data_IF_185576264501
#
_entry.id   IF_185576264501
#
_cell.length_a   1.000
_cell.length_b   1.000
_cell.length_c   1.000
_cell.angle_alpha   90.00
_cell.angle_beta   90.00
_cell.angle_gamma   90.00
#
_symmetry.space_group_name_H-M   'P 1'
#
loop_
_entity.id
_entity.type
_entity.pdbx_description
1 polymer ?
#
# COMPACT_ATOMS: atom_id res chain seq x y z
N UNK A 1 79.33 -44.43 1.76
CA UNK A 1 77.24 -44.41 1.20
C UNK A 1 77.42 -45.75 0.79
N UNK A 2 76.63 -46.58 1.49
CA UNK A 2 75.59 -47.86 1.02
C UNK A 2 74.48 -47.32 0.07
N UNK A 3 74.44 -48.37 -0.73
CA UNK A 3 73.79 -47.81 -2.28
C UNK A 3 72.36 -47.66 -1.89
N UNK A 4 71.63 -48.16 -0.69
CA UNK A 4 70.51 -47.55 -0.19
C UNK A 4 70.41 -45.65 -0.12
N UNK A 5 70.94 -45.34 0.72
CA UNK A 5 71.44 -44.19 0.81
C UNK A 5 71.31 -43.14 -0.77
N UNK A 6 72.02 -43.67 -1.32
CA UNK A 6 71.70 -42.87 -3.03
C UNK A 6 69.98 -42.87 -3.95
N UNK A 7 70.12 -44.14 -3.04
CA UNK A 7 68.66 -44.80 -3.80
C UNK A 7 67.36 -43.60 -3.03
N UNK A 8 67.31 -43.35 -2.16
CA UNK A 8 66.89 -42.81 -0.95
C UNK A 8 66.64 -41.31 -1.33
N UNK A 9 68.29 -40.56 -1.28
CA UNK A 9 68.58 -39.57 -1.70
C UNK A 9 68.16 -38.95 -3.54
N UNK A 10 68.39 -39.71 -4.10
CA UNK A 10 67.27 -39.74 -5.88
C UNK A 10 65.76 -40.02 -5.53
N UNK A 11 65.23 -40.35 -4.69
CA UNK A 11 63.87 -40.54 -4.34
C UNK A 11 63.28 -39.34 -3.59
N UNK A 12 64.43 -38.29 -2.32
CA UNK A 12 63.59 -37.25 -2.07
C UNK A 12 63.68 -36.13 -3.13
N UNK A 13 65.03 -36.16 -3.92
CA UNK A 13 65.50 -35.20 -5.30
C UNK A 13 64.19 -35.68 -6.07
N UNK A 14 63.30 -36.35 -6.66
CA UNK A 14 62.52 -36.32 -7.96
C UNK A 14 61.24 -35.96 -7.20
N UNK A 15 60.87 -36.41 -5.78
CA UNK A 15 59.80 -35.87 -5.41
C UNK A 15 59.76 -34.49 -4.58
N UNK A 16 61.19 -33.62 -4.68
CA UNK A 16 61.08 -32.38 -4.04
C UNK A 16 61.12 -31.49 -5.89
N UNK A 17 61.39 -32.15 -6.61
CA UNK A 17 61.25 -31.55 -8.11
C UNK A 17 59.83 -31.38 -8.51
N UNK A 18 59.22 -32.84 -8.57
CA UNK A 18 58.00 -32.71 -8.76
C UNK A 18 56.82 -31.83 -7.70
N UNK A 19 57.41 -31.41 -6.66
CA UNK A 19 56.65 -30.63 -6.03
C UNK A 19 56.67 -28.93 -6.91
N UNK A 20 58.32 -29.25 -7.07
CA UNK A 20 58.25 -27.66 -7.90
C UNK A 20 57.60 -27.15 -8.97
N UNK A 21 56.80 -28.26 -9.85
CA UNK A 21 56.20 -27.79 -11.04
C UNK A 21 54.78 -27.73 -10.80
N UNK A 22 54.05 -28.08 -9.45
CA UNK A 22 52.95 -27.38 -9.83
C UNK A 22 52.55 -26.30 -10.27
N UNK A 23 52.01 -26.00 -11.52
CA UNK A 23 52.05 -24.82 -12.31
C UNK A 23 50.81 -23.87 -11.04
N UNK A 24 51.17 -22.66 -10.33
CA UNK A 24 50.87 -21.82 -9.87
C UNK A 24 49.33 -21.39 -10.53
N UNK A 25 48.47 -21.73 -10.86
CA UNK A 25 47.37 -21.42 -10.92
C UNK A 25 46.94 -20.23 -9.94
N UNK A 26 47.40 -19.15 -10.36
CA UNK A 26 47.42 -17.89 -9.65
C UNK A 26 45.65 -17.64 -10.36
N UNK A 27 44.78 -17.96 -9.75
CA UNK A 27 43.26 -17.41 -10.22
C UNK A 27 43.12 -16.27 -9.46
N UNK A 28 43.31 -14.95 -10.32
CA UNK A 28 43.27 -14.11 -10.51
C UNK A 28 42.24 -13.57 -9.16
N UNK A 29 42.49 -13.56 -8.17
CA UNK A 29 41.79 -13.32 -6.65
C UNK A 29 40.99 -12.23 -6.57
N UNK A 30 41.71 -11.08 -7.81
CA UNK A 30 41.07 -9.48 -7.05
C UNK A 30 40.31 -8.67 -8.54
N UNK A 31 39.56 -9.84 -9.27
CA UNK A 31 38.72 -9.28 -10.34
C UNK A 31 37.83 -10.68 -10.34
N UNK A 32 36.41 -10.46 -9.91
CA UNK A 32 35.58 -11.54 -10.39
C UNK A 32 35.56 -11.62 -12.03
N UNK A 33 35.60 -12.88 -12.77
CA UNK A 33 35.20 -13.15 -14.09
C UNK A 33 34.28 -11.99 -14.52
N UNK A 34 34.80 -11.28 -15.58
CA UNK A 34 33.94 -10.12 -16.26
C UNK A 34 33.33 -11.01 -17.02
N UNK A 35 31.86 -10.96 -16.76
CA UNK A 35 31.23 -12.00 -17.58
C UNK A 35 31.16 -11.64 -18.95
N UNK A 36 30.05 -11.65 -19.44
CA UNK A 36 30.04 -11.81 -21.22
C UNK A 36 29.05 -10.39 -20.98
N UNK A 37 28.77 -10.19 -22.31
CA UNK A 37 27.48 -8.31 -22.22
C UNK A 37 26.15 -9.55 -21.64
N UNK A 38 25.32 -8.29 -20.50
CA UNK A 38 24.61 -8.38 -20.46
C UNK A 38 23.22 -9.13 -20.94
N UNK A 39 23.07 -9.88 -20.75
CA UNK A 39 21.31 -10.10 -21.62
C UNK A 39 20.50 -9.52 -21.21
N UNK A 40 19.81 -8.23 -21.97
CA UNK A 40 18.97 -7.63 -21.98
C UNK A 40 17.29 -8.22 -22.39
N UNK A 41 16.80 -8.88 -23.02
CA UNK A 41 16.30 -9.32 -23.61
C UNK A 41 15.09 -10.14 -22.79
N UNK A 42 14.09 -10.02 -22.80
CA UNK A 42 12.98 -10.61 -21.67
C UNK A 42 13.01 -11.86 -22.53
N UNK A 43 12.40 -13.46 -21.69
CA UNK A 43 11.71 -14.30 -22.18
C UNK A 43 10.86 -14.31 -23.30
N UNK A 44 10.97 -15.10 -23.99
CA UNK A 44 10.27 -15.17 -25.14
C UNK A 44 9.28 -16.52 -25.70
N UNK A 45 7.87 -16.58 -25.31
CA UNK A 45 7.15 -17.57 -25.02
C UNK A 45 6.78 -18.18 -26.96
N UNK A 46 7.10 -19.38 -26.22
CA UNK A 46 7.50 -20.19 -28.14
C UNK A 46 5.75 -20.53 -28.16
N UNK A 47 5.39 -21.66 -27.52
CA UNK A 47 4.14 -22.46 -27.54
C UNK A 47 3.39 -21.96 -25.75
N UNK A 48 1.73 -22.01 -26.14
CA UNK A 48 1.17 -22.02 -24.98
C UNK A 48 0.11 -24.03 -24.85
N UNK A 49 0.21 -24.55 -24.19
CA UNK A 49 -1.07 -25.78 -24.72
C UNK A 49 -1.74 -25.82 -23.14
N UNK A 50 -2.65 -25.74 -23.52
CA UNK A 50 -3.99 -25.46 -24.62
C UNK A 50 -3.55 -24.03 -25.30
N UNK A 51 -3.59 -24.43 -26.90
CA UNK A 51 -3.89 -23.14 -27.49
C UNK A 51 -4.63 -22.14 -26.40
N UNK A 52 -4.23 -20.53 -27.20
CA UNK A 52 -5.14 -19.30 -26.84
C UNK A 52 -6.22 -19.69 -27.49
N UNK A 53 -7.17 -19.22 -26.56
CA UNK A 53 -8.83 -19.54 -26.93
C UNK A 53 -9.57 -20.57 -26.91
N UNK A 54 -8.81 -21.98 -26.28
CA UNK A 54 -9.23 -22.98 -25.98
C UNK A 54 -10.79 -23.51 -25.72
N UNK A 55 -11.48 -24.17 -26.47
CA UNK A 55 -12.92 -24.20 -25.65
C UNK A 55 -12.76 -25.52 -25.51
N UNK A 56 -13.74 -26.25 -25.01
CA UNK A 56 -14.59 -27.23 -23.72
C UNK A 56 -13.28 -27.26 -22.99
N UNK A 57 -12.34 -26.39 -22.25
CA UNK A 57 -11.49 -26.49 -21.04
C UNK A 57 -11.54 -27.24 -20.17
N UNK A 58 -10.95 -28.53 -19.55
CA UNK A 58 -11.29 -29.40 -18.19
C UNK A 58 -11.66 -28.53 -17.15
N UNK A 59 -12.61 -28.76 -16.29
CA UNK A 59 -12.76 -28.20 -15.37
C UNK A 59 -12.37 -28.16 -14.07
N UNK A 60 -12.15 -29.70 -14.20
CA UNK A 60 -11.39 -30.41 -12.90
C UNK A 60 -9.49 -30.89 -13.39
N UNK A 61 -8.83 -30.61 -12.81
CA UNK A 61 -7.61 -30.56 -12.93
C UNK A 61 -7.34 -29.85 -13.95
N UNK A 62 -7.43 -28.94 -14.24
CA UNK A 62 -7.17 -28.34 -15.83
C UNK A 62 -5.61 -27.48 -15.59
N UNK A 63 -5.11 -27.40 -16.55
CA UNK A 63 -3.73 -27.03 -16.08
C UNK A 63 -3.18 -26.17 -18.17
N UNK A 64 -2.52 -25.45 -17.90
CA UNK A 64 -1.63 -24.19 -18.50
C UNK A 64 -0.56 -24.52 -19.08
N UNK A 65 -0.09 -24.49 -19.67
CA UNK A 65 1.85 -25.28 -19.57
C UNK A 65 2.26 -23.89 -21.14
N UNK A 66 2.75 -23.28 -20.53
CA UNK A 66 3.62 -21.98 -20.64
C UNK A 66 5.16 -22.40 -21.71
N UNK A 67 5.78 -22.33 -22.63
CA UNK A 67 6.98 -22.68 -23.08
C UNK A 67 7.95 -21.36 -23.85
N UNK A 68 8.87 -21.32 -22.95
CA UNK A 68 9.86 -20.37 -23.28
C UNK A 68 10.86 -20.91 -23.75
N UNK A 69 11.42 -19.97 -24.78
CA UNK A 69 13.07 -19.78 -25.53
C UNK A 69 14.12 -20.25 -24.65
N UNK A 70 14.01 -19.97 -23.24
CA UNK A 70 15.20 -19.97 -22.48
C UNK A 70 14.70 -20.40 -20.48
N UNK A 71 15.25 -20.55 -19.93
CA UNK A 71 14.86 -20.97 -18.19
C UNK A 71 14.09 -19.65 -17.42
N UNK A 72 13.17 -19.68 -17.47
CA UNK A 72 11.86 -18.67 -16.78
C UNK A 72 11.66 -19.07 -15.08
N UNK A 73 11.62 -18.08 -14.70
CA UNK A 73 11.24 -18.55 -13.24
C UNK A 73 9.62 -17.33 -12.71
N UNK A 74 9.05 -17.58 -11.50
CA UNK A 74 7.90 -16.93 -10.92
C UNK A 74 9.06 -15.97 -9.91
N UNK A 75 8.43 -14.69 -10.43
CA UNK A 75 9.31 -13.59 -9.70
C UNK A 75 8.43 -13.05 -8.96
N UNK A 76 7.14 -12.77 -9.45
CA UNK A 76 5.84 -12.48 -8.58
C UNK A 76 4.81 -13.39 -8.70
N UNK A 77 4.91 -14.29 -7.88
CA UNK A 77 3.28 -15.38 -7.82
C UNK A 77 1.80 -14.27 -7.86
N UNK A 78 1.61 -13.08 -6.86
CA UNK A 78 0.61 -12.71 -6.66
C UNK A 78 -0.28 -11.66 -7.90
N UNK A 79 1.02 -11.60 -9.05
CA UNK A 79 0.40 -10.82 -10.05
C UNK A 79 -0.26 -12.05 -11.48
N UNK A 80 -0.15 -13.11 -10.61
CA UNK A 80 -0.25 -14.19 -11.87
C UNK A 80 -2.20 -13.74 -11.53
N UNK A 81 -3.05 -13.82 -12.03
CA UNK A 81 -4.25 -13.54 -11.96
C UNK A 81 -5.08 -14.23 -12.64
N UNK A 82 -6.35 -14.87 -12.38
CA UNK A 82 -7.63 -15.71 -12.92
C UNK A 82 -9.07 -14.82 -12.89
N UNK A 83 -9.47 -14.82 -13.87
CA UNK A 83 -10.60 -13.64 -13.69
C UNK A 83 -11.63 -14.70 -14.57
N UNK A 84 -13.10 -15.16 -13.93
CA UNK A 84 -13.38 -15.31 -12.82
C UNK A 84 -12.48 -15.83 -11.54
N UNK A 85 -12.56 -14.91 -10.35
CA UNK A 85 -11.42 -15.16 -9.31
C UNK A 85 -11.88 -16.95 -8.82
N UNK A 86 -10.91 -17.63 -8.64
CA UNK A 86 -11.66 -18.93 -7.76
C UNK A 86 -11.39 -18.89 -6.18
N UNK A 87 -11.80 -19.44 -5.19
CA UNK A 87 -11.19 -19.40 -4.17
C UNK A 87 -9.84 -19.71 -3.48
N UNK A 88 -9.33 -20.67 -4.49
CA UNK A 88 -7.64 -20.94 -4.26
C UNK A 88 -7.26 -20.47 -6.01
N UNK A 89 -6.29 -19.76 -5.08
CA UNK A 89 -5.26 -19.08 -6.29
C UNK A 89 -5.12 -20.26 -7.27
N UNK A 90 -4.56 -20.04 -8.73
CA UNK A 90 -3.85 -20.53 -9.25
C UNK A 90 -2.42 -20.97 -8.65
N UNK A 91 -2.39 -22.20 -9.46
CA UNK A 91 -0.96 -22.57 -8.67
C UNK A 91 -0.16 -22.83 -9.90
N UNK A 92 1.17 -22.09 -9.32
CA UNK A 92 2.23 -22.19 -11.00
C UNK A 92 3.43 -22.77 -10.75
N UNK A 93 4.04 -23.81 -11.55
CA UNK A 93 4.98 -24.68 -11.05
C UNK A 93 6.25 -24.63 -12.31
N UNK A 94 7.60 -24.34 -11.75
CA UNK A 94 8.17 -24.05 -13.03
C UNK A 94 9.06 -25.62 -13.28
N UNK A 95 9.05 -26.07 -14.52
CA UNK A 95 9.55 -27.26 -15.08
C UNK A 95 10.50 -27.19 -16.47
N UNK A 96 11.68 -27.08 -15.97
CA UNK A 96 13.00 -26.24 -16.90
C UNK A 96 12.40 -25.23 -17.23
N UNK A 97 12.50 -24.95 -18.81
CA UNK A 97 11.92 -23.46 -19.65
C UNK A 97 10.65 -23.53 -19.33
N UNK A 98 9.80 -24.72 -18.85
CA UNK A 98 8.05 -24.11 -19.07
C UNK A 98 7.68 -23.81 -17.76
N UNK A 99 6.74 -23.00 -17.57
CA UNK A 99 5.74 -22.74 -16.46
C UNK A 99 4.36 -23.47 -16.53
N UNK A 100 3.64 -24.18 -16.00
CA UNK A 100 3.05 -24.77 -15.78
C UNK A 100 1.96 -24.29 -14.63
N UNK A 101 0.80 -23.64 -14.91
CA UNK A 101 -0.19 -23.40 -14.35
C UNK A 101 -1.22 -23.92 -14.19
N UNK A 102 -1.62 -24.41 -12.73
CA UNK A 102 -2.87 -25.63 -12.77
C UNK A 102 -3.56 -24.88 -11.67
N UNK A 103 -5.57 -25.46 -11.93
CA UNK A 103 -6.12 -24.79 -10.93
C UNK A 103 -6.76 -25.70 -10.09
N UNK A 104 -6.93 -25.23 -8.72
CA UNK A 104 -7.04 -26.20 -7.75
C UNK A 104 -8.33 -26.62 -7.66
N UNK A 105 -8.97 -25.56 -7.73
CA UNK A 105 -10.54 -25.61 -7.68
C UNK A 105 -11.69 -25.89 -8.90
N UNK A 106 -12.71 -26.47 -9.32
CA UNK A 106 -13.17 -26.57 -10.14
C UNK A 106 -13.73 -25.38 -10.54
N UNK A 107 -13.63 -25.53 -12.03
CA UNK A 107 -13.96 -24.38 -12.75
C UNK A 107 -15.73 -24.19 -13.10
N UNK A 108 -15.93 -23.11 -13.49
CA UNK A 108 -17.33 -22.83 -13.30
C UNK A 108 -17.91 -23.57 -14.89
N UNK A 109 -19.42 -24.16 -15.01
CA UNK A 109 -19.36 -24.57 -16.30
C UNK A 109 -19.85 -23.40 -17.22
N UNK A 110 -19.55 -23.59 -18.56
CA UNK A 110 -20.13 -22.61 -19.99
C UNK A 110 -19.43 -20.83 -19.79
N UNK A 111 -18.34 -20.90 -19.02
CA UNK A 111 -17.51 -19.71 -18.13
C UNK A 111 -16.27 -19.40 -19.33
N UNK A 112 -16.06 -18.12 -19.69
CA UNK A 112 -14.78 -17.83 -20.14
C UNK A 112 -14.05 -17.38 -19.13
N UNK A 113 -12.71 -17.81 -19.12
CA UNK A 113 -11.64 -17.38 -17.59
C UNK A 113 -10.65 -16.89 -18.91
N UNK A 114 -9.99 -15.52 -18.13
CA UNK A 114 -8.61 -15.11 -18.90
C UNK A 114 -7.87 -15.13 -17.76
N UNK A 115 -6.45 -15.71 -17.72
CA UNK A 115 -5.31 -15.89 -16.67
C UNK A 115 -4.56 -14.39 -17.34
N UNK A 116 -4.55 -13.80 -16.18
CA UNK A 116 -3.09 -13.05 -16.46
C UNK A 116 -1.87 -12.70 -16.34
N UNK A 117 -0.80 -13.01 -16.65
CA UNK A 117 0.33 -13.08 -16.00
C UNK A 117 0.97 -12.28 -15.74
N UNK A 118 0.68 -10.95 -15.92
CA UNK A 118 0.95 -9.32 -15.30
C UNK A 118 2.97 -9.51 -15.36
N UNK A 119 3.22 -8.77 -14.47
CA UNK A 119 4.95 -8.98 -14.53
C UNK A 119 5.23 -10.25 -13.89
N UNK A 120 4.81 -11.52 -13.60
CA UNK A 120 4.61 -12.51 -12.63
C UNK A 120 5.65 -13.12 -12.83
N UNK A 121 6.45 -13.18 -14.39
CA UNK A 121 7.64 -14.07 -14.68
C UNK A 121 8.88 -13.55 -15.26
N UNK A 122 10.07 -14.08 -15.14
CA UNK A 122 11.08 -13.27 -15.43
C UNK A 122 12.06 -14.18 -16.34
N UNK A 123 13.45 -14.09 -16.78
CA UNK A 123 14.33 -14.94 -16.98
C UNK A 123 15.07 -15.38 -15.57
N UNK A 124 15.59 -16.29 -15.65
CA UNK A 124 16.58 -17.04 -14.67
C UNK A 124 17.88 -16.03 -13.76
N UNK A 125 18.46 -15.81 -14.80
CA UNK A 125 19.92 -15.18 -15.07
C UNK A 125 19.39 -13.58 -14.72
N UNK A 126 19.51 -13.00 -15.79
CA UNK A 126 19.05 -11.61 -15.01
C UNK A 126 18.20 -10.70 -14.53
N UNK A 127 16.87 -11.46 -14.50
CA UNK A 127 15.90 -11.01 -14.04
C UNK A 127 14.92 -10.19 -15.33
N UNK A 128 15.15 -10.56 -16.20
CA UNK A 128 14.41 -9.76 -17.08
C UNK A 128 13.15 -10.25 -17.07
N UNK A 129 11.97 -8.92 -17.25
CA UNK A 129 10.32 -9.69 -16.80
C UNK A 129 9.71 -9.59 -18.28
N UNK A 130 9.18 -10.85 -18.26
CA UNK A 130 8.68 -11.06 -19.23
C UNK A 130 7.59 -10.27 -19.87
N UNK A 131 6.87 -9.97 -20.37
CA UNK A 131 5.69 -8.83 -20.89
C UNK A 131 4.57 -9.49 -20.49
N UNK A 132 3.80 -8.48 -20.16
CA UNK A 132 2.46 -9.02 -19.87
C UNK A 132 1.79 -9.90 -20.89
N UNK A 133 1.54 -11.36 -20.50
CA UNK A 133 0.94 -11.57 -21.72
C UNK A 133 -0.97 -12.31 -20.87
N UNK A 134 -2.09 -12.61 -21.59
CA UNK A 134 -3.40 -12.75 -21.00
C UNK A 134 -3.62 -13.62 -21.70
N UNK A 135 -3.83 -15.24 -21.09
CA UNK A 135 -4.22 -16.36 -21.67
C UNK A 135 -5.41 -16.35 -21.44
N UNK A 136 -6.41 -16.97 -22.50
CA UNK A 136 -7.88 -16.79 -22.63
C UNK A 136 -8.59 -18.29 -23.04
N UNK A 137 -9.69 -18.84 -22.14
CA UNK A 137 -9.93 -19.91 -22.46
C UNK A 137 -11.54 -20.37 -22.22
N UNK A 138 -11.88 -21.31 -22.54
CA UNK A 138 -13.53 -21.40 -22.34
C UNK A 138 -13.89 -23.10 -21.96
N UNK A 139 -14.59 -23.21 -20.87
CA UNK A 139 -14.94 -24.42 -20.35
C UNK A 139 -16.37 -24.88 -20.71
N UNK A 140 -16.58 -23.54 -21.95
CA UNK A 140 -18.12 -24.04 -22.70
C UNK A 140 -17.23 -24.16 -24.28
N UNK A 141 -18.61 -24.10 -25.40
CA UNK A 141 -18.04 -23.90 -26.86
C UNK A 141 -17.76 -22.79 -27.69
N UNK A 142 -18.02 -21.35 -26.52
CA UNK A 142 -17.72 -20.05 -26.65
C UNK A 142 -17.08 -18.98 -26.07
N UNK A 143 -16.30 -18.35 -26.86
CA UNK A 143 -15.29 -17.24 -26.08
C UNK A 143 -16.14 -15.87 -25.70
N UNK A 144 -16.32 -15.83 -24.76
CA UNK A 144 -17.04 -14.30 -24.53
C UNK A 144 -16.36 -13.38 -25.28
N UNK A 145 -17.05 -12.10 -25.44
CA UNK A 145 -15.72 -10.64 -26.01
C UNK A 145 -15.52 -9.86 -25.72
N UNK A 146 -16.76 -9.55 -24.86
CA UNK A 146 -17.12 -8.21 -24.43
C UNK A 146 -16.10 -7.79 -23.40
N UNK A 147 -16.23 -6.43 -23.19
CA UNK A 147 -15.05 -5.47 -22.45
C UNK A 147 -15.39 -4.13 -20.99
N UNK A 148 -15.34 -4.08 -20.33
CA UNK A 148 -15.24 -3.20 -19.32
C UNK A 148 -13.70 -2.68 -18.75
N UNK A 149 -14.01 -0.94 -19.31
CA UNK A 149 -12.45 -0.38 -19.01
C UNK A 149 -12.84 0.92 -18.38
N UNK A 150 -11.59 1.38 -17.83
CA UNK A 150 -12.39 2.69 -16.82
C UNK A 150 -10.78 2.90 -15.77
N UNK A 151 -10.63 3.29 -15.23
CA UNK A 151 -9.78 4.30 -14.25
C UNK A 151 -10.40 4.23 -12.88
N UNK A 152 -9.44 4.16 -11.77
CA UNK A 152 -9.44 3.96 -10.66
C UNK A 152 -8.51 5.38 -9.72
N UNK A 153 -9.10 6.15 -9.03
CA UNK A 153 -8.15 7.17 -8.60
C UNK A 153 -9.10 7.08 -7.20
N UNK A 154 -7.68 7.84 -6.30
CA UNK A 154 -8.20 7.68 -5.10
C UNK A 154 -9.16 8.87 -5.10
N UNK A 155 -10.24 9.18 -4.03
CA UNK A 155 -10.86 9.95 -4.00
C UNK A 155 -10.55 11.41 -3.27
N UNK A 156 -9.46 11.19 -2.31
CA UNK A 156 -8.96 12.09 -2.03
C UNK A 156 -7.54 12.87 -2.34
N UNK A 157 -7.34 12.36 -2.93
CA UNK A 157 -5.50 12.45 -3.50
C UNK A 157 -5.94 12.80 -4.96
N UNK A 158 -6.73 12.18 -5.70
CA UNK A 158 -7.35 12.07 -6.95
C UNK A 158 -5.82 12.01 -7.90
N UNK A 159 -5.39 10.77 -7.21
CA UNK A 159 -3.70 9.99 -7.81
C UNK A 159 -4.43 8.93 -8.52
N UNK A 160 -3.90 8.33 -9.26
CA UNK A 160 -4.36 6.79 -9.75
C UNK A 160 -3.83 5.70 -8.56
N UNK A 161 -4.47 5.23 -8.76
CA UNK A 161 -4.30 3.55 -7.21
C UNK A 161 -4.07 2.49 -8.62
N UNK A 162 -3.12 1.94 -7.91
CA UNK A 162 -1.94 0.74 -8.79
C UNK A 162 -2.56 -0.45 -7.70
N UNK A 163 -2.84 -1.60 -8.83
CA UNK A 163 -2.88 -2.81 -8.24
C UNK A 163 -4.56 -2.94 -7.44
N UNK A 164 -5.41 -1.75 -7.17
CA UNK A 164 -6.44 -2.20 -7.04
C UNK A 164 -7.47 -3.43 -7.76
N UNK A 165 -8.42 -4.12 -6.87
CA UNK A 165 -9.05 -4.83 -7.30
C UNK A 165 -10.57 -4.74 -8.16
N UNK A 166 -10.82 -4.50 -9.63
CA UNK A 166 -11.70 -4.41 -9.80
C UNK A 166 -12.79 -5.47 -10.27
N UNK A 167 -14.12 -5.65 -9.67
CA UNK A 167 -14.71 -6.71 -9.63
C UNK A 167 -16.42 -6.28 -10.07
N UNK A 168 -16.59 -7.46 -10.83
CA UNK A 168 -17.95 -7.30 -11.60
C UNK A 168 -19.14 -8.41 -11.03
N UNK A 169 -20.08 -8.04 -10.31
CA UNK A 169 -21.22 -8.74 -9.56
C UNK A 169 -22.25 -8.94 -10.80
N UNK A 170 -23.20 -10.07 -10.66
CA UNK A 170 -24.68 -10.28 -11.68
C UNK A 170 -25.53 -9.82 -10.37
N UNK A 171 -24.94 -10.03 -8.88
CA UNK A 171 -25.81 -9.96 -8.12
C UNK A 171 -26.23 -8.43 -7.16
N UNK A 172 -27.06 -7.87 -7.66
CA UNK A 172 -27.37 -5.92 -7.30
C UNK A 172 -27.29 -5.89 -6.31
N UNK A 173 -27.34 -6.72 -4.85
CA UNK A 173 -27.59 -6.52 -3.63
C UNK A 173 -26.38 -5.98 -3.35
N UNK A 174 -26.39 -5.00 -2.55
CA UNK A 174 -24.96 -4.28 -2.15
C UNK A 174 -24.28 -4.79 -0.94
N UNK A 175 -24.53 -6.15 -0.30
CA UNK A 175 -24.05 -7.14 0.02
C UNK A 175 -23.27 -7.73 -0.68
N UNK A 176 -23.49 -7.73 -2.23
CA UNK A 176 -22.27 -8.90 -2.47
C UNK A 176 -21.01 -8.89 -2.82
N UNK A 177 -20.50 -7.74 -2.98
CA UNK A 177 -19.36 -7.33 -2.54
C UNK A 177 -18.54 -7.92 -0.71
N UNK A 178 -19.39 -7.97 -0.09
CA UNK A 178 -19.09 -8.46 0.92
C UNK A 178 -18.99 -9.99 1.39
N UNK A 179 -19.34 -10.86 0.75
CA UNK A 179 -19.86 -12.34 0.76
C UNK A 179 -19.98 -13.29 -0.93
N UNK A 180 -19.56 -12.78 -1.77
CA UNK A 180 -19.92 -13.12 -3.10
C UNK A 180 -18.55 -13.18 -3.63
N UNK A 181 -17.96 -14.88 -4.69
CA UNK A 181 -16.65 -14.10 -5.37
C UNK A 181 -17.29 -12.85 -6.60
N UNK A 182 -16.65 -12.12 -7.23
CA UNK A 182 -17.04 -11.88 -8.26
C UNK A 182 -16.92 -12.82 -9.32
N UNK A 183 -17.74 -12.04 -10.43
CA UNK A 183 -18.08 -13.33 -11.80
C UNK A 183 -16.76 -12.50 -12.40
N UNK A 184 -16.47 -11.43 -12.34
CA UNK A 184 -15.22 -10.93 -13.11
C UNK A 184 -14.23 -10.19 -12.47
N UNK A 185 -13.01 -10.09 -12.42
CA UNK A 185 -11.98 -9.18 -11.73
C UNK A 185 -10.91 -8.78 -12.70
N UNK A 186 -10.53 -7.71 -12.18
CA UNK A 186 -8.79 -7.41 -12.61
C UNK A 186 -8.33 -6.48 -11.49
N UNK A 187 -6.77 -6.48 -12.05
CA UNK A 187 -6.17 -5.55 -11.47
C UNK A 187 -6.01 -4.08 -12.16
N UNK A 188 -6.01 -3.03 -11.73
CA UNK A 188 -5.51 -1.93 -12.05
C UNK A 188 -3.88 -1.44 -12.03
N UNK A 189 -3.89 -1.22 -13.66
CA UNK A 189 -2.07 -1.01 -13.51
C UNK A 189 -1.38 0.28 -12.98
N UNK A 190 0.10 0.27 -13.62
CA UNK A 190 0.18 1.88 -12.81
C UNK A 190 -0.18 3.04 -12.82
N UNK A 191 -0.97 3.12 -13.78
CA UNK A 191 -2.05 4.34 -14.21
C UNK A 191 -3.34 4.27 -13.54
N UNK A 192 -3.57 3.56 -12.66
CA UNK A 192 -5.25 3.02 -12.24
C UNK A 192 -5.95 2.57 -13.25
N UNK A 193 -5.50 2.16 -14.52
CA UNK A 193 -6.49 1.86 -15.62
C UNK A 193 -6.54 0.80 -15.81
N UNK A 194 -7.79 0.08 -15.67
CA UNK A 194 -8.21 -1.57 -15.88
C UNK A 194 -9.08 -1.69 -16.86
N UNK A 195 -8.67 -2.97 -17.20
CA UNK A 195 -9.39 -3.82 -18.42
C UNK A 195 -9.95 -4.76 -18.21
N UNK A 196 -11.43 -5.23 -17.72
CA UNK A 196 -12.24 -6.43 -17.60
C UNK A 196 -12.03 -6.98 -18.94
N UNK A 197 -12.15 -8.35 -19.51
CA UNK A 197 -11.80 -9.35 -21.03
C UNK A 197 -12.94 -9.65 -20.79
N UNK A 198 -13.27 -10.43 -22.01
CA UNK A 198 -13.94 -11.85 -21.92
C UNK A 198 -15.26 -12.19 -21.19
N UNK A 199 -16.09 -10.94 -21.13
CA UNK A 199 -17.30 -10.99 -20.32
C UNK A 199 -18.32 -10.93 -20.91
N UNK A 200 -20.01 -11.53 -20.48
CA UNK A 200 -20.88 -11.59 -21.28
C UNK A 200 -21.53 -10.41 -21.28
N UNK A 201 -22.42 -10.41 -22.73
CA UNK A 201 -23.10 -9.42 -23.09
C UNK A 201 -24.55 -9.14 -22.00
N UNK A 202 -24.04 -8.63 -21.08
CA UNK A 202 -25.35 -8.29 -19.67
C UNK A 202 -25.06 -7.27 -18.69
N UNK A 203 -25.79 -7.17 -18.01
CA UNK A 203 -25.35 -5.92 -16.62
C UNK A 203 -24.67 -6.37 -15.69
N UNK A 204 -24.00 -5.60 -15.22
CA UNK A 204 -23.23 -5.73 -13.85
C UNK A 204 -23.39 -4.55 -13.00
N UNK A 205 -22.83 -5.37 -11.69
CA UNK A 205 -22.47 -3.80 -10.88
C UNK A 205 -20.84 -3.88 -10.67
N UNK A 206 -20.41 -2.88 -10.32
CA UNK A 206 -18.87 -2.72 -11.11
C UNK A 206 -18.48 -1.96 -9.02
N UNK A 207 -17.75 -2.94 -8.64
CA UNK A 207 -16.98 -2.46 -7.62
C UNK A 207 -15.40 -2.26 -7.82
N UNK A 208 -14.53 -1.61 -7.11
CA UNK A 208 -13.33 -1.58 -6.63
C UNK A 208 -12.53 -1.68 -5.16
N UNK A 209 -11.58 -2.34 -4.86
CA UNK A 209 -11.07 -2.44 -3.73
C UNK A 209 -9.71 -2.75 -3.48
N UNK A 210 -9.17 -2.34 -2.66
CA UNK A 210 -7.71 -2.18 -2.01
C UNK A 210 -7.38 -4.14 -2.02
N UNK A 211 -8.53 -5.15 -1.99
CA UNK A 211 -8.42 -6.49 -1.43
C UNK A 211 -6.62 -6.61 -0.83
N UNK A 212 -6.47 -6.40 0.04
CA UNK A 212 -4.77 -6.18 0.99
C UNK A 212 -4.46 -7.70 0.99
N UNK A 213 -5.31 -8.23 1.44
CA UNK A 213 -5.27 -9.74 2.47
C UNK A 213 -6.02 -10.95 0.88
N UNK A 214 -6.25 -10.73 0.01
CA UNK A 214 -6.35 -11.17 -1.37
C UNK A 214 -7.17 -12.03 -1.19
N UNK A 215 -8.17 -12.06 -0.88
CA UNK A 215 -9.38 -12.82 -0.44
C UNK A 215 -10.51 -12.40 -1.82
N UNK A 216 -10.33 -11.42 -2.53
CA UNK A 216 -11.21 -10.88 -3.05
C UNK A 216 -12.86 -10.69 -2.70
N UNK A 217 -12.68 -10.14 -1.33
CA UNK A 217 -13.91 -9.91 -0.95
C UNK A 217 -13.70 -8.41 -0.42
N UNK A 218 -14.94 -7.27 0.28
CA UNK A 218 -14.31 -6.67 0.97
C UNK A 218 -14.21 -7.15 2.10
N UNK A 219 -13.42 -5.50 2.55
CA UNK A 219 -13.35 -5.78 4.15
C UNK A 219 -13.01 -4.25 4.97
N UNK A 220 -14.37 -3.98 5.05
CA UNK A 220 -14.43 -2.17 5.28
C UNK A 220 -13.20 -2.06 6.58
N UNK A 221 -13.16 -2.82 7.56
CA UNK A 221 -11.99 -2.41 8.46
C UNK A 221 -10.49 -2.13 7.95
N UNK A 222 -10.42 -2.43 6.80
CA UNK A 222 -8.69 -2.50 7.01
C UNK A 222 -8.83 -2.05 4.93
N UNK A 223 -9.73 -2.13 4.48
CA UNK A 223 -9.73 -2.04 2.61
C UNK A 223 -9.95 -0.38 2.08
N UNK A 224 -10.00 -0.14 1.53
CA UNK A 224 -10.51 0.88 0.66
C UNK A 224 -11.70 0.01 -0.26
N UNK A 225 -13.22 1.62 -1.08
CA UNK A 225 -13.74 0.65 -1.24
C UNK A 225 -14.46 1.73 -2.70
N UNK A 226 -14.70 1.65 -3.95
CA UNK A 226 -14.81 2.31 -4.89
C UNK A 226 -16.08 1.64 -5.36
N UNK A 227 -17.19 2.52 -5.80
CA UNK A 227 -18.04 1.73 -6.71
C UNK A 227 -18.77 2.89 -7.90
N UNK A 228 -19.67 2.33 -8.50
CA UNK A 228 -20.82 2.82 -9.25
C UNK A 228 -22.10 2.45 -9.00
N UNK A 229 -23.04 4.10 -9.27
CA UNK A 229 -24.17 3.70 -8.39
C UNK A 229 -24.97 2.55 -9.77
N UNK A 230 -24.82 3.43 -10.63
CA UNK A 230 -25.75 2.51 -11.63
C UNK A 230 -24.97 1.28 -12.76
N UNK A 231 -25.61 0.63 -12.99
CA UNK A 231 -26.06 -0.42 -13.62
C UNK A 231 -24.78 -0.12 -14.71
N UNK A 232 -23.52 -1.09 -14.71
CA UNK A 232 -22.41 -1.02 -15.76
C UNK A 232 -23.04 -2.15 -17.12
N UNK A 233 -22.32 -1.61 -18.42
CA UNK A 233 -22.66 -2.52 -19.49
C UNK A 233 -21.68 -2.72 -20.23
N UNK A 234 -20.95 -4.01 -20.71
CA UNK A 234 -20.04 -4.24 -21.62
C UNK A 234 -20.00 -3.61 -22.79
N UNK A 235 -19.20 -3.38 -23.84
CA UNK A 235 -18.85 -2.78 -24.32
C UNK A 235 -17.77 -3.66 -25.68
N UNK A 236 -18.26 -3.76 -26.88
CA UNK A 236 -17.37 -4.57 -27.80
C UNK A 236 -15.91 -3.91 -28.34
N UNK A 237 -16.17 -3.08 -27.80
CA UNK A 237 -14.43 -2.29 -27.70
C UNK A 237 -13.61 -1.66 -26.71
N UNK A 238 -12.55 -2.30 -26.72
CA UNK A 238 -11.84 -2.05 -25.87
C UNK A 238 -10.68 -0.72 -26.18
N UNK A 239 -10.48 -0.23 -24.88
CA UNK A 239 -9.50 1.44 -25.24
C UNK A 239 -8.25 0.42 -25.38
N UNK A 240 -7.68 -0.43 -24.74
CA UNK A 240 -5.90 -0.81 -24.58
C UNK A 240 -5.98 -1.10 -26.14
N UNK A 241 -6.64 -1.24 -27.38
CA UNK A 241 -5.95 -1.44 -28.28
C UNK A 241 -5.97 -0.12 -29.42
N UNK A 242 -6.53 0.73 -29.07
CA UNK A 242 -6.67 2.04 -28.84
C UNK A 242 -5.35 2.91 -28.16
N UNK A 243 -5.21 2.32 -27.06
CA UNK A 243 -3.68 2.93 -26.13
C UNK A 243 -3.07 2.87 -26.97
N UNK A 244 -2.68 1.29 -26.90
CA UNK A 244 -1.46 0.83 -28.07
C UNK A 244 -0.89 1.69 -28.76
N UNK A 245 -1.93 2.21 -29.86
CA UNK A 245 -1.43 2.94 -31.11
C UNK A 245 -1.44 4.12 -30.99
N UNK A 246 -1.44 5.04 -29.91
CA UNK A 246 -1.54 6.36 -29.21
C UNK A 246 -0.58 6.63 -28.93
N UNK A 247 -0.11 5.73 -27.89
CA UNK A 247 1.49 6.37 -27.32
C UNK A 247 2.63 6.07 -28.39
N UNK A 248 2.85 5.60 -29.56
CA UNK A 248 3.49 5.04 -30.50
C UNK A 248 3.29 5.61 -31.60
N UNK A 249 2.20 5.79 -32.11
CA UNK A 249 2.25 6.67 -33.62
C UNK A 249 0.94 8.09 -33.37
N UNK A 250 1.24 9.02 -33.29
CA UNK A 250 0.02 10.13 -33.42
C UNK A 250 -0.55 10.06 -34.84
N UNK A 251 -0.45 9.52 -35.53
CA UNK A 251 -1.18 9.45 -36.97
C UNK A 251 -1.96 8.53 -36.97
N UNK A 252 -2.37 7.69 -36.12
CA UNK A 252 -3.01 6.36 -36.34
C UNK A 252 -4.57 6.88 -35.52
N UNK A 253 -4.61 7.81 -34.79
CA UNK A 253 -5.80 8.60 -34.29
C UNK A 253 -7.09 8.76 -35.32
N UNK A 254 -6.88 8.22 -36.33
CA UNK A 254 -7.73 8.22 -37.54
C UNK A 254 -9.09 6.89 -37.43
N UNK A 255 -8.39 5.99 -36.68
CA UNK A 255 -8.73 4.27 -36.86
C UNK A 255 -9.98 4.56 -35.63
N UNK A 256 -9.63 5.25 -34.85
CA UNK A 256 -10.84 5.17 -33.89
C UNK A 256 -11.96 5.72 -33.69
N UNK A 257 -12.90 5.39 -34.51
CA UNK A 257 -14.25 5.62 -34.73
C UNK A 257 -15.06 5.54 -33.76
N UNK A 258 -15.04 4.92 -32.57
CA UNK A 258 -15.60 5.15 -31.39
C UNK A 258 -14.93 4.88 -30.34
N UNK A 259 -15.56 5.59 -29.04
CA UNK A 259 -14.46 5.72 -28.00
C UNK A 259 -15.11 4.51 -27.12
N UNK A 260 -14.60 3.51 -26.33
CA UNK A 260 -15.42 2.88 -25.49
C UNK A 260 -16.22 3.60 -24.41
N UNK A 261 -17.04 3.18 -23.93
CA UNK A 261 -17.63 3.43 -22.35
C UNK A 261 -16.61 3.43 -21.44
N UNK A 262 -16.03 4.45 -21.04
CA UNK A 262 -15.23 4.29 -19.81
C UNK A 262 -15.80 4.50 -18.69
N UNK A 263 -15.44 3.66 -17.16
CA UNK A 263 -15.93 3.91 -16.13
C UNK A 263 -15.30 4.49 -15.13
N UNK A 264 -14.83 5.56 -14.92
CA UNK A 264 -14.24 6.46 -13.89
C UNK A 264 -14.75 5.96 -12.40
N UNK A 265 -13.78 5.68 -11.31
CA UNK A 265 -14.05 5.14 -10.16
C UNK A 265 -13.06 5.94 -9.47
N UNK A 266 -13.73 6.82 -8.29
CA UNK A 266 -13.44 7.12 -6.96
C UNK A 266 -13.30 6.14 -6.06
N UNK A 267 -12.31 5.70 -5.15
CA UNK A 267 -12.00 4.92 -4.76
C UNK A 267 -11.59 5.78 -3.18
N UNK A 268 -12.37 5.22 -1.95
CA UNK A 268 -12.35 5.97 -0.77
C UNK A 268 -12.15 4.90 0.66
N UNK A 269 -11.81 5.23 1.65
CA UNK A 269 -12.41 4.30 2.93
C UNK A 269 -13.28 4.94 3.42
N UNK A 270 -13.94 3.41 4.07
CA UNK A 270 -15.08 4.03 4.60
C UNK A 270 -14.61 4.10 6.41
N UNK A 271 -15.60 5.35 6.06
CA UNK A 271 -15.05 6.31 7.79
C UNK A 271 -15.97 4.80 8.25
N UNK A 272 -15.84 4.06 9.75
CA UNK A 272 -16.83 3.13 10.78
C UNK A 272 -17.23 4.06 11.48
N UNK A 273 -18.79 3.45 11.38
CA UNK A 273 -19.69 4.30 12.08
C UNK A 273 -19.71 3.46 13.89
N UNK A 274 -18.45 2.42 13.99
CA UNK A 274 -18.37 1.74 15.09
C UNK A 274 -17.46 2.50 16.07
N UNK A 275 -17.80 3.40 16.82
CA UNK A 275 -17.17 3.94 18.43
C UNK A 275 -17.02 3.76 19.31
N UNK A 276 -15.39 3.83 19.62
CA UNK A 276 -15.49 3.14 20.51
C UNK A 276 -13.87 3.68 20.96
N UNK A 277 -13.30 3.38 22.56
CA UNK A 277 -11.89 4.02 22.95
C UNK A 277 -10.97 2.44 22.26
N UNK A 278 -9.68 3.22 21.50
CA UNK A 278 -8.84 1.87 20.79
C UNK A 278 -7.74 2.48 22.01
N UNK A 279 -7.35 2.85 22.37
CA UNK A 279 -6.46 3.79 22.63
C UNK A 279 -6.38 5.25 24.04
N UNK A 280 -5.94 4.70 25.01
CA UNK A 280 -5.57 5.83 26.28
C UNK A 280 -4.10 5.59 27.12
N UNK A 281 -3.68 7.05 27.00
CA UNK A 281 -2.37 7.22 27.65
C UNK A 281 -2.50 8.70 28.20
N UNK A 282 -0.75 8.43 28.47
CA UNK A 282 -0.14 9.51 29.11
C UNK A 282 1.21 9.56 28.86
N UNK A 283 1.59 11.48 27.95
CA UNK A 283 2.66 11.65 27.61
C UNK A 283 3.33 12.09 28.18
N UNK A 284 2.71 13.17 28.99
CA UNK A 284 3.70 13.83 30.27
C UNK A 284 2.81 13.72 31.43
N UNK A 285 3.51 14.04 32.76
CA UNK A 285 2.19 14.34 33.69
C UNK A 285 1.15 15.48 33.62
N UNK A 286 1.15 16.18 32.40
CA UNK A 286 -0.28 17.04 32.33
C UNK A 286 -0.61 17.05 30.97
N UNK A 287 0.07 15.67 30.08
CA UNK A 287 -0.41 15.66 28.72
C UNK A 287 -0.79 13.98 28.81
N UNK A 288 -2.43 14.00 28.42
CA UNK A 288 -2.90 12.81 28.03
C UNK A 288 -3.61 12.82 26.65
N UNK A 289 -3.88 11.70 26.32
CA UNK A 289 -4.28 11.45 25.40
C UNK A 289 -5.67 10.14 25.41
N UNK A 290 -6.37 10.46 24.38
CA UNK A 290 -7.48 9.19 24.25
C UNK A 290 -7.84 9.20 22.40
N UNK A 291 -7.99 7.78 22.05
CA UNK A 291 -7.86 7.28 20.49
C UNK A 291 -8.98 7.18 20.62
N UNK A 292 -9.84 7.28 19.70
CA UNK A 292 -11.06 6.84 19.12
C UNK A 292 -10.85 6.06 18.09
N UNK A 293 -12.30 4.69 17.49
CA UNK A 293 -11.92 4.20 16.42
C UNK A 293 -12.47 4.53 15.52
N UNK A 294 -13.54 5.56 15.51
CA UNK A 294 -13.99 6.10 14.44
C UNK A 294 -13.96 8.32 15.10
N UNK A 295 -13.87 8.76 14.10
CA UNK A 295 -13.98 10.45 14.24
C UNK A 295 -15.15 10.90 14.63
N UNK A 296 -14.92 11.92 15.13
CA UNK A 296 -16.26 13.38 16.19
C UNK A 296 -16.52 12.54 16.97
N UNK A 297 -16.27 11.67 17.87
CA UNK A 297 -16.51 10.91 18.92
C UNK A 297 -17.51 11.97 19.60
N UNK A 298 -18.69 11.69 20.37
CA UNK A 298 -19.88 12.27 20.94
C UNK A 298 -19.58 12.34 22.75
N UNK A 299 -18.59 12.93 22.84
CA UNK A 299 -18.26 12.98 24.57
C UNK A 299 -19.51 13.94 25.45
N UNK A 300 -19.57 13.23 25.89
CA UNK A 300 -20.49 14.14 27.36
C UNK A 300 -19.61 14.77 28.44
N UNK A 301 -19.06 14.06 29.06
CA UNK A 301 -18.21 14.54 30.18
C UNK A 301 -16.80 13.65 30.23
N UNK A 302 -15.62 14.41 30.90
CA UNK A 302 -14.12 13.71 30.83
C UNK A 302 -13.92 14.20 32.51
N UNK A 303 -13.99 13.18 33.19
CA UNK A 303 -13.86 13.59 34.85
C UNK A 303 -12.23 12.88 35.47
N UNK A 304 -11.26 13.90 35.76
CA UNK A 304 -9.95 13.45 36.27
C UNK A 304 -9.98 13.68 37.59
N UNK A 305 -9.60 12.63 38.77
CA UNK A 305 -9.43 12.37 39.80
C UNK A 305 -8.38 13.62 40.23
N UNK A 306 -8.86 14.52 40.89
CA UNK A 306 -7.86 15.60 41.57
C UNK A 306 -7.60 16.06 40.80
N UNK A 307 -8.26 16.49 39.64
CA UNK A 307 -8.04 17.55 38.55
C UNK A 307 -9.61 18.27 38.81
N UNK A 308 -9.73 19.50 38.50
CA UNK A 308 -10.71 20.43 37.89
C UNK A 308 -11.08 20.40 36.47
N UNK A 309 -12.11 19.93 36.28
CA UNK A 309 -12.70 19.79 34.67
C UNK A 309 -12.63 21.51 33.96
N UNK A 310 -12.86 22.55 34.63
CA UNK A 310 -12.48 23.57 33.93
C UNK A 310 -10.74 23.50 34.55
N UNK A 311 -9.84 22.93 33.82
CA UNK A 311 -8.69 23.00 34.00
C UNK A 311 -8.29 22.16 32.72
N UNK A 312 -9.16 21.60 31.96
CA UNK A 312 -8.99 20.69 31.17
C UNK A 312 -9.00 21.05 29.85
N UNK A 313 -7.51 21.18 29.24
CA UNK A 313 -7.91 22.54 27.32
C UNK A 313 -8.16 20.60 26.73
N UNK A 314 -9.03 21.03 26.04
CA UNK A 314 -9.07 19.87 25.26
C UNK A 314 -9.09 20.18 23.71
N UNK A 315 -8.00 19.24 22.84
CA UNK A 315 -7.60 19.28 21.46
C UNK A 315 -7.89 18.08 20.99
N UNK A 316 -8.84 17.89 19.96
CA UNK A 316 -8.64 16.95 18.52
C UNK A 316 -7.64 17.20 17.61
N UNK A 317 -7.07 16.07 17.09
CA UNK A 317 -6.41 16.49 15.79
C UNK A 317 -7.25 16.70 14.48
N UNK A 318 -6.78 16.36 13.34
CA UNK A 318 -7.19 16.95 11.61
C UNK A 318 -8.22 15.91 12.06
N UNK A 319 -8.12 14.51 11.91
CA UNK A 319 -9.38 14.05 11.65
C UNK A 319 -10.11 13.64 12.67
N UNK A 320 -9.68 14.53 13.89
CA UNK A 320 -11.21 14.37 15.06
C UNK A 320 -11.25 12.85 15.58
N UNK A 321 -10.00 12.03 15.46
CA UNK A 321 -10.11 10.42 15.90
C UNK A 321 -9.84 10.43 17.27
N UNK A 322 -8.87 11.25 17.65
CA UNK A 322 -7.67 11.35 19.09
C UNK A 322 -7.74 12.63 19.41
N UNK A 323 -8.07 12.70 20.66
CA UNK A 323 -8.36 13.67 21.87
C UNK A 323 -7.17 14.01 22.38
N UNK A 324 -6.63 15.05 22.69
CA UNK A 324 -5.41 15.41 23.13
C UNK A 324 -5.57 15.96 25.11
N UNK A 325 -5.59 16.18 25.31
CA UNK A 325 -5.72 16.80 26.85
C UNK A 325 -4.77 17.06 27.48
N UNK A 326 -4.82 18.56 27.54
CA UNK A 326 -3.57 19.30 28.68
C UNK A 326 -4.17 19.67 29.83
N UNK A 327 -3.68 19.41 31.04
CA UNK A 327 -4.13 19.64 32.47
C UNK A 327 -3.08 21.24 32.72
N UNK A 328 -4.41 22.01 32.99
CA UNK A 328 -4.04 23.85 33.76
C UNK A 328 -4.03 23.42 35.08
N UNK A 329 -3.35 22.79 35.71
CA UNK A 329 -3.50 22.75 37.41
C UNK A 329 -2.25 22.99 37.61
N UNK A 330 -1.62 23.64 38.49
CA UNK A 330 -0.05 24.12 39.22
C UNK A 330 -0.69 22.75 40.35
N UNK A 331 0.97 22.19 40.65
CA UNK A 331 0.55 21.47 42.26
C UNK A 331 1.53 19.83 41.54
N UNK A 332 1.56 18.92 42.44
CA UNK A 332 2.26 17.81 42.44
C UNK A 332 0.91 16.92 41.12
N UNK A 333 1.50 15.90 40.29
CA UNK A 333 0.89 15.05 39.73
C UNK A 333 0.80 13.67 39.88
N UNK A 334 0.51 13.01 40.48
CA UNK A 334 0.65 11.45 40.99
C UNK A 334 1.32 10.37 38.92
N UNK A 335 1.61 9.52 39.32
CA UNK A 335 2.26 9.05 38.58
C UNK A 335 1.38 8.23 37.51
N UNK A 336 0.07 8.09 38.40
CA UNK A 336 -0.71 6.88 37.67
C UNK A 336 -1.88 8.47 37.86
N UNK A 337 -3.00 8.62 36.76
CA UNK A 337 -4.39 9.11 36.66
C UNK A 337 -5.18 8.33 36.36
N UNK A 338 -6.13 8.69 37.39
CA UNK A 338 -7.28 7.94 37.35
C UNK A 338 -8.63 8.35 36.88
N UNK A 339 -9.45 8.54 36.08
CA UNK A 339 -10.86 9.20 36.03
C UNK A 339 -11.90 8.42 35.35
N UNK A 340 -12.40 9.14 34.45
CA UNK A 340 -13.97 8.17 34.15
C UNK A 340 -14.12 9.69 32.23
N UNK A 341 -14.85 8.58 31.38
CA UNK A 341 -14.99 9.25 30.52
C UNK A 341 -16.86 8.85 30.16
N UNK A 342 -17.55 9.60 29.67
CA UNK A 342 -18.45 8.94 29.41
C UNK A 342 -19.21 10.12 27.82
N UNK A 343 -19.09 9.11 27.22
CA UNK A 343 -19.28 9.03 25.97
C UNK A 343 -20.20 8.07 24.94
N UNK A 344 -20.51 8.34 23.75
CA UNK A 344 -21.65 7.56 22.68
C UNK A 344 -20.94 6.37 22.27
N UNK A 345 -21.04 5.45 22.36
CA UNK A 345 -20.57 3.81 22.60
C UNK A 345 -21.28 3.05 21.18
N UNK A 346 -20.82 2.23 20.34
CA UNK A 346 -20.96 1.57 19.52
C UNK A 346 -21.90 0.45 20.07
N UNK A 347 -23.01 0.14 20.73
CA UNK A 347 -23.55 -1.67 21.31
C UNK A 347 -23.51 -2.64 20.24
N UNK A 348 -24.01 -3.78 20.51
CA UNK A 348 -23.85 -5.00 19.99
C UNK A 348 -25.07 -4.71 18.57
N UNK A 349 -25.75 -3.80 18.60
CA UNK A 349 -27.11 -3.63 17.95
C UNK A 349 -26.45 -2.76 16.63
N UNK A 350 -25.07 -1.85 16.95
CA UNK A 350 -24.51 -0.87 15.90
C UNK A 350 -24.98 0.61 16.16
N UNK A 351 -26.16 0.61 17.23
CA UNK A 351 -26.56 1.41 17.59
C UNK A 351 -25.49 2.42 18.60
N UNK A 352 -25.18 3.84 18.76
CA UNK A 352 -24.47 4.34 19.80
C UNK A 352 -25.76 4.83 20.96
N UNK A 353 -24.85 4.32 21.77
CA UNK A 353 -25.33 4.09 23.23
C UNK A 353 -24.55 4.87 24.13
N UNK A 354 -24.63 5.50 25.42
CA UNK A 354 -24.34 6.33 26.35
C UNK A 354 -23.59 5.47 27.31
N UNK A 355 -22.30 5.60 27.36
CA UNK A 355 -21.78 4.60 28.65
C UNK A 355 -19.89 5.66 28.80
N UNK A 356 -20.00 4.89 30.36
CA UNK A 356 -19.02 5.83 31.33
C UNK A 356 -17.61 4.47 31.13
N UNK A 357 -16.95 5.14 30.99
CA UNK A 357 -15.21 3.86 30.74
C UNK A 357 -14.23 4.35 31.69
N UNK A 358 -13.79 3.67 32.72
CA UNK A 358 -12.93 4.26 33.57
C UNK A 358 -11.31 3.83 32.88
N UNK A 359 -10.81 5.55 32.91
CA UNK A 359 -9.61 5.79 32.61
C UNK A 359 -8.68 5.30 33.48
N UNK A 360 -7.67 4.80 32.94
CA UNK A 360 -5.76 4.61 34.13
C UNK A 360 -4.87 4.75 33.64
N UNK A 361 -4.60 6.25 33.36
CA UNK A 361 -3.46 6.91 32.88
C UNK A 361 -2.26 6.95 33.63
N UNK A 362 -1.38 5.97 33.15
CA UNK A 362 0.31 6.07 33.39
C UNK A 362 1.18 6.91 32.14
N UNK A 363 2.27 7.38 32.86
CA UNK A 363 3.23 7.81 31.90
C UNK A 363 4.17 6.82 31.82
N UNK A 364 4.21 6.43 30.22
CA UNK A 364 5.32 5.40 29.97
C UNK A 364 6.74 5.57 30.51
N UNK A 365 7.69 4.65 31.04
CA UNK A 365 8.86 4.31 31.51
C UNK A 365 9.65 5.06 30.77
N UNK A 366 9.64 5.38 29.16
CA UNK A 366 10.60 5.75 27.97
C UNK A 366 10.49 7.16 27.79
N UNK A 367 9.23 7.75 27.99
CA UNK A 367 9.04 9.40 28.21
C UNK A 367 9.66 9.89 29.49
N UNK A 368 9.47 8.73 30.88
CA UNK A 368 10.02 9.45 31.68
C UNK A 368 11.60 9.48 32.18
N UNK A 369 12.29 8.63 31.15
CA UNK A 369 13.67 8.62 31.84
C UNK A 369 14.31 10.10 30.74
N UNK A 370 13.49 10.14 29.67
CA UNK A 370 13.67 11.48 28.92
C UNK A 370 13.89 12.96 29.73
N UNK A 371 12.71 12.67 30.31
CA UNK A 371 11.92 14.15 31.18
C UNK A 371 13.39 14.37 32.36
N UNK A 372 13.95 13.06 33.02
CA UNK A 372 14.44 13.53 34.05
C UNK A 372 16.11 14.09 33.85
N UNK A 373 16.53 13.69 32.25
CA UNK A 373 17.44 14.22 31.75
C UNK A 373 17.20 16.39 31.18
N UNK A 374 16.12 16.55 31.33
CA UNK A 374 16.15 17.81 30.93
C UNK A 374 15.93 18.84 32.16
N UNK A 375 16.48 19.07 32.75
CA UNK A 375 17.33 20.47 33.38
C UNK A 375 16.83 21.80 33.49
N UNK A 376 16.36 21.93 32.10
CA UNK A 376 16.29 23.23 31.43
C UNK A 376 14.28 23.32 31.69
N UNK A 377 14.23 23.99 32.61
CA UNK A 377 12.38 24.38 32.77
C UNK A 377 12.03 25.62 31.81
N UNK A 378 13.27 26.13 30.93
CA UNK A 378 12.73 27.19 29.60
C UNK A 378 11.68 26.36 28.77
N UNK A 379 10.54 27.14 28.35
CA UNK A 379 9.48 26.19 27.01
C UNK A 379 10.15 26.62 25.61
N UNK A 380 10.89 26.17 24.92
CA UNK A 380 11.37 26.45 23.72
C UNK A 380 10.33 25.98 22.59
N UNK A 381 9.85 26.66 21.76
CA UNK A 381 8.94 26.43 21.06
C UNK A 381 10.54 25.61 19.43
N UNK A 382 9.31 25.26 18.80
CA UNK A 382 9.53 25.09 17.64
C UNK A 382 9.37 25.78 16.29
N UNK A 383 10.35 26.17 15.98
CA UNK A 383 9.86 27.22 14.45
C UNK A 383 9.61 26.71 13.44
N UNK A 384 8.97 26.61 12.70
CA UNK A 384 8.65 26.11 11.11
C UNK A 384 8.47 27.54 10.27
N UNK A 385 9.45 27.83 9.25
CA UNK A 385 9.71 28.29 8.18
C UNK A 385 10.02 27.45 7.14
N UNK A 386 9.24 27.54 6.01
CA UNK A 386 9.25 27.48 4.51
C UNK A 386 9.91 28.42 4.00
N UNK A 387 11.25 28.30 3.52
CA UNK A 387 11.91 30.06 2.43
C UNK A 387 10.52 30.18 1.54
N UNK A 388 10.10 28.86 0.95
CA UNK A 388 9.31 29.55 -0.61
C UNK A 388 7.97 29.74 0.18
N UNK A 389 7.58 29.59 1.45
CA UNK A 389 6.17 29.77 1.63
C UNK A 389 6.20 30.68 2.57
N UNK A 390 7.19 31.42 3.10
CA UNK A 390 7.32 31.93 3.90
C UNK A 390 6.07 33.69 3.90
N UNK A 391 6.07 34.02 2.43
CA UNK A 391 5.23 34.80 2.81
C UNK A 391 3.43 34.74 2.51
N UNK A 392 3.21 33.14 2.31
CA UNK A 392 1.89 33.15 2.61
C UNK A 392 1.40 32.71 3.92
N UNK A 393 2.26 31.23 4.64
CA UNK A 393 2.29 31.23 5.71
C UNK A 393 2.95 31.37 6.89
N UNK A 394 3.63 32.29 7.04
CA UNK A 394 4.52 33.06 8.02
C UNK A 394 5.38 32.46 8.84
N UNK A 395 5.73 33.00 10.03
CA UNK A 395 6.41 31.81 10.60
C UNK A 395 5.46 31.03 12.11
N UNK A 396 6.00 29.69 12.35
CA UNK A 396 4.89 29.35 13.24
C UNK A 396 5.54 29.19 14.13
N UNK A 397 5.52 29.54 15.46
CA UNK A 397 6.13 28.81 16.81
C UNK A 397 5.14 28.08 17.02
N UNK A 398 5.48 26.68 17.28
CA UNK A 398 4.89 25.21 17.96
C UNK A 398 5.87 24.98 19.77
N UNK A 399 4.84 25.45 20.56
CA UNK A 399 5.05 25.30 21.70
C UNK A 399 4.95 23.74 22.19
N UNK A 400 5.54 23.22 22.86
CA UNK A 400 5.47 21.96 23.65
C UNK A 400 4.39 21.50 24.35
N UNK A 401 3.76 22.70 24.75
CA UNK A 401 2.16 22.46 25.69
C UNK A 401 1.75 23.85 25.53
N UNK A 402 0.45 24.09 25.74
CA UNK A 402 -0.28 25.61 25.54
C UNK A 402 -0.08 26.54 26.50
N UNK A 403 -0.04 27.62 25.77
CA UNK A 403 0.57 28.83 27.16
C UNK A 403 -0.65 29.10 27.35
N UNK A 404 -0.01 29.47 28.49
CA UNK A 404 -1.32 30.07 29.41
C UNK A 404 -1.62 31.45 29.53
N UNK A 405 -0.07 32.39 28.85
CA UNK A 405 -0.27 33.56 29.32
C UNK A 405 0.55 33.74 27.32
N UNK A 406 0.19 34.65 26.74
CA UNK A 406 1.29 35.27 25.99
C UNK A 406 0.88 36.85 25.39
N UNK A 407 2.40 37.89 25.31
CA UNK A 407 2.06 38.95 25.58
C UNK A 407 2.60 39.15 24.08
N UNK A 408 1.80 39.73 23.39
CA UNK A 408 2.09 39.94 21.82
C UNK A 408 3.52 41.24 21.60
N UNK A 409 3.09 41.93 22.44
CA UNK A 409 3.24 43.66 22.06
C UNK A 409 4.89 43.30 22.64
N UNK A 410 5.48 42.15 23.19
CA UNK A 410 7.18 41.73 23.66
C UNK A 410 7.78 41.32 22.35
N UNK A 411 6.99 40.86 20.96
CA UNK A 411 7.91 40.14 20.01
C UNK A 411 8.06 41.07 19.24
N UNK A 412 9.53 41.07 18.39
CA UNK A 412 9.87 41.92 17.87
C UNK A 412 10.37 40.84 16.55
N UNK A 413 10.29 41.40 15.31
CA UNK A 413 10.50 40.72 14.02
C UNK A 413 11.46 41.76 13.36
N UNK A 414 12.86 41.26 13.32
CA UNK A 414 13.88 42.79 12.85
C UNK A 414 15.19 41.36 11.61
N UNK A 415 14.67 42.32 10.34
CA UNK A 415 15.57 41.73 9.48
C UNK A 415 16.65 42.42 9.36
N UNK A 416 18.11 41.90 8.55
CA UNK A 416 18.82 42.82 8.35
C UNK A 416 19.42 43.20 6.74
N UNK A 417 19.29 44.40 6.29
CA UNK A 417 19.57 44.65 4.93
C UNK A 417 21.05 44.17 4.31
N UNK A 418 21.04 44.24 3.23
CA UNK A 418 22.91 43.30 2.73
C UNK A 418 24.01 44.55 3.22
N UNK A 419 24.01 45.45 3.92
CA UNK A 419 24.64 46.24 4.60
C UNK A 419 24.34 45.65 6.09
N UNK A 420 23.72 44.77 6.43
CA UNK A 420 23.81 44.19 8.18
C UNK A 420 23.24 45.24 9.21
N UNK A 421 22.51 46.44 8.64
CA UNK A 421 21.64 47.55 9.22
C UNK A 421 20.19 46.62 9.65
N UNK A 422 19.95 46.73 11.06
CA UNK A 422 18.85 46.01 11.52
C UNK A 422 17.51 46.91 11.25
N UNK A 423 16.33 46.30 10.61
CA UNK A 423 14.85 47.13 10.48
C UNK A 423 13.86 46.26 10.71
N UNK A 424 13.04 46.87 11.86
CA UNK A 424 12.35 46.61 12.22
C UNK A 424 10.93 46.15 11.04
N UNK A 425 10.29 45.19 10.91
CA UNK A 425 9.17 44.89 10.35
C UNK A 425 7.98 45.02 10.61
N UNK A 426 6.97 45.01 10.15
CA UNK A 426 5.50 45.06 10.56
C UNK A 426 5.00 43.85 10.30
N UNK A 427 4.45 43.21 11.12
CA UNK A 427 4.24 41.97 10.92
C UNK A 427 2.80 41.79 12.24
N UNK A 428 2.28 40.47 11.91
CA UNK A 428 0.93 40.59 12.97
C UNK A 428 1.11 38.84 13.24
N UNK A 429 0.91 39.18 14.86
CA UNK A 429 0.84 37.48 15.37
C UNK A 429 -0.19 37.41 15.53
N UNK A 430 -0.72 36.36 15.53
CA UNK A 430 -2.44 35.34 15.32
C UNK A 430 -1.76 33.99 16.22
N UNK A 431 -2.76 33.59 17.16
CA UNK A 431 -2.60 32.14 17.69
C UNK A 431 -3.64 31.77 16.84
N UNK A 432 -3.20 30.37 16.79
CA UNK A 432 -4.04 29.22 15.78
C UNK A 432 -5.15 28.97 16.36
N UNK A 433 -6.25 28.99 15.53
CA UNK A 433 -7.29 28.18 15.96
C UNK A 433 -7.44 27.00 16.03
N UNK A 434 -6.61 26.32 15.40
CA UNK A 434 -7.02 25.08 15.25
C UNK A 434 -5.71 23.84 16.36
N UNK A 435 -4.97 24.71 16.83
CA UNK A 435 -4.12 24.32 17.49
C UNK A 435 -3.38 25.04 18.53
N UNK A 436 -3.70 24.81 19.53
CA UNK A 436 -3.94 25.78 20.77
C UNK A 436 -2.22 25.99 21.63
N UNK A 437 -1.22 25.24 20.68
CA UNK A 437 0.28 25.18 21.22
C UNK A 437 0.56 25.90 19.99
N UNK A 438 -0.09 26.75 19.03
CA UNK A 438 0.44 27.71 17.88
C UNK A 438 0.32 29.09 18.11
#
# INVERSE_FOLDING_TARGET
MKKKDILTFMAAAVTTAGLALLPNSCANTKAAPSGGLKDTLPPVLVKVVPQQNDTAFPRTKGKVTFYFNEYTVVKTANEIFLSPPQKKKPVTKVSGRNIIVSFPDTLNENQTYTLDLGNGLADNNEGNVFPRFVYTFSTGNVIDSMFITGSVMDAEKLLPVKGALVSLYTDFSDSAVFKQMPYAATRTDDWGYFVLRNIKPQEYRLYTITDANTNNLYDPATENIGFISRVVVPDSVCREDSYALQVFDMKDTLGCKMRPTEYDMLMFKEETSNQKITNSGRISPRELFIKFLSPKPQIDTIHLSGVRDDRLIRQFNEKKDSLTIYINQQGYMSDTLFGEIRYRKTDSTGKLSPITEKLKLFVERAAAAKQKKQKDTSMKATLQAEPDKVEQDGFIFTFPMPLSKAIFDSVHFVSKDPRGKEINEKFIVKKDEKDVRK
#
